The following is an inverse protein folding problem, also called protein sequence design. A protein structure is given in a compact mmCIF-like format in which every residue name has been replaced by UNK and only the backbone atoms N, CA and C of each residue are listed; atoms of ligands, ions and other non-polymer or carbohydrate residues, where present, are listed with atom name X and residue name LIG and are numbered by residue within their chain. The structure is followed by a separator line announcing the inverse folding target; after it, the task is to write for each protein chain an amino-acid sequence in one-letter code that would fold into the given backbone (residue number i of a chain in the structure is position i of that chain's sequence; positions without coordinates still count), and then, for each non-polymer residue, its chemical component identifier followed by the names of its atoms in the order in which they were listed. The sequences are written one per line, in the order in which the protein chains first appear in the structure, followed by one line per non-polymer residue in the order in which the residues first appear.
data_IF_894028681948
#
_entry.id   IF_894028681948
#
_cell.length_a   1.000
_cell.length_b   1.000
_cell.length_c   1.000
_cell.angle_alpha   90.00
_cell.angle_beta   90.00
_cell.angle_gamma   90.00
#
_symmetry.space_group_name_H-M   'P 1'
#
loop_
_entity.id
_entity.type
_entity.pdbx_description
1 polymer ?
#
# COMPACT_ATOMS: atom_id res chain seq x y z
N UNK A 1 5.84 14.36 6.05
CA UNK A 1 5.73 12.84 6.60
C UNK A 1 4.10 12.67 5.67
N UNK A 2 4.81 11.53 4.70
CA UNK A 2 3.47 10.81 4.40
C UNK A 2 4.06 8.80 3.74
N UNK A 3 3.36 8.77 3.31
CA UNK A 3 2.96 7.57 2.74
C UNK A 3 4.03 6.57 3.25
N UNK A 4 3.16 6.37 4.63
CA UNK A 4 3.47 6.32 6.00
C UNK A 4 5.17 5.27 6.14
N UNK A 5 5.60 4.60 4.95
CA UNK A 5 6.98 4.20 5.43
C UNK A 5 7.72 4.25 4.23
N UNK A 6 7.50 5.72 3.14
CA UNK A 6 8.74 6.11 2.47
C UNK A 6 8.92 7.14 2.36
N UNK A 7 8.88 7.89 3.46
CA UNK A 7 8.96 9.59 3.82
C UNK A 7 9.35 10.78 2.54
N UNK A 8 7.93 10.03 1.98
CA UNK A 8 6.69 11.19 0.63
C UNK A 8 6.41 12.19 1.59
N UNK A 9 5.51 12.90 0.92
CA UNK A 9 4.83 14.10 1.28
C UNK A 9 3.32 14.18 0.98
N UNK A 10 3.32 12.67 0.37
CA UNK A 10 1.52 12.53 -0.16
C UNK A 10 0.85 11.67 0.83
N UNK A 11 -0.39 11.74 0.88
CA UNK A 11 -1.03 10.92 2.09
C UNK A 11 -1.36 9.26 1.75
N UNK A 12 -0.99 8.50 1.82
CA UNK A 12 -1.51 7.14 1.56
C UNK A 12 -3.13 6.72 1.28
N UNK A 13 -3.04 6.55 -0.11
CA UNK A 13 -4.44 6.31 -0.69
C UNK A 13 -4.49 4.79 -0.73
N UNK A 14 -3.60 3.78 -0.31
CA UNK A 14 -3.80 2.62 -0.76
C UNK A 14 -3.15 1.72 0.30
N UNK A 15 -2.97 0.47 0.99
CA UNK A 15 -2.01 -0.49 1.31
C UNK A 15 -1.38 -1.53 0.78
N UNK A 16 -0.46 -1.56 0.14
CA UNK A 16 0.33 -3.17 -0.10
C UNK A 16 0.62 -4.11 0.62
N UNK A 17 0.73 -5.31 0.25
CA UNK A 17 1.03 -6.44 1.48
C UNK A 17 1.72 -7.61 0.54
N UNK A 18 2.81 -7.90 0.58
CA UNK A 18 2.97 -9.33 -0.03
C UNK A 18 3.88 -9.81 1.13
N UNK A 19 4.61 -10.91 0.90
CA UNK A 19 5.19 -12.09 1.54
C UNK A 19 6.54 -12.36 1.16
N UNK A 20 7.93 -11.88 1.97
CA UNK A 20 8.89 -12.24 2.21
C UNK A 20 9.49 -13.30 2.09
N UNK A 21 10.64 -14.41 1.78
CA UNK A 21 11.04 -15.79 2.68
C UNK A 21 11.49 -15.47 4.42
N UNK A 22 11.38 -13.85 4.40
CA UNK A 22 11.94 -13.53 5.65
C UNK A 22 10.90 -13.65 7.00
N UNK A 23 9.94 -12.51 5.95
CA UNK A 23 8.38 -12.04 6.68
C UNK A 23 7.66 -11.24 5.82
N UNK A 24 6.10 -11.05 6.32
CA UNK A 24 5.23 -10.29 5.63
C UNK A 24 5.56 -8.67 5.72
N UNK A 25 5.75 -7.74 4.43
CA UNK A 25 5.74 -6.77 4.22
C UNK A 25 4.08 -5.91 3.89
N UNK A 26 4.53 -5.04 5.08
CA UNK A 26 2.84 -4.36 4.49
C UNK A 26 3.49 -2.60 4.38
N UNK A 27 3.02 -2.18 3.07
CA UNK A 27 3.05 -0.73 3.31
C UNK A 27 2.00 0.26 3.04
N UNK A 28 1.94 1.44 3.46
CA UNK A 28 0.39 2.29 2.78
C UNK A 28 1.47 3.35 2.14
N UNK A 29 0.99 3.45 0.64
CA UNK A 29 1.68 3.98 -0.36
C UNK A 29 0.71 5.05 -1.58
N UNK A 30 0.79 6.39 -1.35
CA UNK A 30 -0.06 7.19 -2.29
C UNK A 30 -0.48 6.38 -3.84
N UNK A 31 -1.38 6.78 -4.21
CA UNK A 31 -1.25 6.32 -5.82
C UNK A 31 0.21 6.21 -6.94
N UNK A 32 1.11 6.86 -6.83
CA UNK A 32 2.27 6.96 -7.72
C UNK A 32 2.95 5.89 -7.22
N UNK A 33 3.20 5.98 -5.85
CA UNK A 33 4.16 4.30 -5.68
C UNK A 33 3.25 3.77 -4.99
N UNK A 34 2.29 3.48 -5.00
CA UNK A 34 1.59 1.97 -5.80
C UNK A 34 1.70 1.35 -6.67
N UNK A 35 1.79 2.20 -7.96
CA UNK A 35 1.97 2.08 -9.10
C UNK A 35 3.60 1.45 -9.61
N UNK A 36 4.79 2.39 -8.96
CA UNK A 36 5.95 1.87 -8.65
C UNK A 36 6.05 0.91 -8.11
N UNK A 37 6.16 0.45 -7.17
CA UNK A 37 5.68 -0.55 -6.19
C UNK A 37 5.17 -2.12 -6.95
N UNK A 38 4.11 -2.15 -8.30
CA UNK A 38 3.47 -3.13 -8.58
C UNK A 38 4.61 -3.26 -10.28
N UNK A 39 5.38 -2.37 -10.55
CA UNK A 39 5.80 -2.08 -11.74
C UNK A 39 7.74 -3.03 -10.48
N UNK A 40 7.90 -2.40 -9.57
CA UNK A 40 8.99 -3.45 -8.79
C UNK A 40 8.41 -4.67 -8.71
N UNK A 41 7.56 -5.18 -8.37
CA UNK A 41 6.94 -6.68 -7.72
C UNK A 41 6.91 -7.67 -9.57
N UNK A 42 6.61 -6.71 -10.62
CA UNK A 42 6.35 -7.26 -11.67
C UNK A 42 7.97 -8.35 -12.03
N UNK A 43 8.93 -7.56 -11.72
CA UNK A 43 10.06 -8.57 -11.82
C UNK A 43 10.43 -9.05 -11.02
N UNK A 44 9.61 -9.52 -10.11
CA UNK A 44 9.75 -10.32 -8.71
C UNK A 44 8.42 -11.62 -8.78
N UNK A 45 8.24 -12.38 -9.54
CA UNK A 45 7.04 -13.13 -9.76
C UNK A 45 6.83 -14.26 -8.14
N UNK A 46 8.14 -13.89 -7.27
CA UNK A 46 7.97 -15.48 -5.96
C UNK A 46 7.38 -14.35 -5.12
N UNK A 47 7.14 -12.40 -5.23
CA UNK A 47 6.81 -11.68 -4.05
C UNK A 47 5.52 -11.60 -4.92
N UNK A 48 5.38 -11.01 -6.04
CA UNK A 48 4.38 -10.64 -6.68
C UNK A 48 2.58 -11.75 -6.76
N UNK A 49 3.04 -13.04 -6.64
CA UNK A 49 2.09 -14.15 -6.50
C UNK A 49 1.45 -13.86 -5.00
N UNK A 50 1.95 -12.88 -3.98
CA UNK A 50 1.58 -12.96 -2.96
C UNK A 50 0.87 -11.40 -2.60
N UNK A 51 1.32 -10.67 -3.53
CA UNK A 51 1.09 -9.36 -3.32
C UNK A 51 -0.25 -8.79 -3.86
N UNK A 52 -1.37 -8.36 -2.47
CA UNK A 52 -2.22 -7.64 -2.27
C UNK A 52 -1.90 -6.81 -2.16
N UNK A 53 -2.91 -5.58 -3.11
CA UNK A 53 -3.17 -4.25 -2.77
C UNK A 53 -4.58 -3.83 -2.18
N UNK A 54 -4.89 -3.00 -1.51
CA UNK A 54 -6.01 -2.82 -0.96
C UNK A 54 -6.29 -0.82 -0.90
N UNK A 55 -7.32 -0.64 -1.39
CA UNK A 55 -7.78 0.86 -1.56
C UNK A 55 -7.84 1.05 -0.10
N UNK A 56 -7.61 2.47 0.80
CA UNK A 56 -7.27 2.65 2.02
C UNK A 56 -8.84 3.38 1.65
N UNK A 57 -9.99 3.44 2.29
CA UNK A 57 -11.20 4.19 2.22
C UNK A 57 -10.63 5.29 2.69
N UNK A 58 -10.84 6.82 1.93
CA UNK A 58 -11.37 8.08 2.95
C UNK A 58 -12.06 7.61 4.27
N UNK A 59 -11.67 8.33 5.20
CA UNK A 59 -12.61 8.12 6.92
C UNK A 59 -13.69 8.35 5.91
N UNK A 60 -14.70 7.64 6.36
CA UNK A 60 -16.13 7.35 5.70
C UNK A 60 -16.66 7.85 6.87
N UNK A 61 -16.96 9.70 6.42
CA UNK A 61 -17.92 10.96 7.30
C UNK A 61 -19.33 10.23 7.40
N UNK A 62 -18.77 9.01 8.70
CA UNK A 62 -19.57 8.23 9.41
C UNK A 62 -20.88 9.96 9.72
N UNK A 63 -22.20 9.85 9.17
CA UNK A 63 -22.67 10.75 10.06
C UNK A 63 -22.93 9.89 11.56
N UNK A 64 -22.71 11.32 11.92
CA UNK A 64 -22.62 10.75 13.95
C UNK A 64 -24.49 10.21 14.07
N UNK A 65 -24.29 9.62 14.22
CA UNK A 65 -25.39 8.09 14.65
C UNK A 65 -26.06 8.97 16.14
N UNK A 66 -26.88 10.32 15.87
CA UNK A 66 -27.47 10.75 17.08
C UNK A 66 -29.09 10.03 17.36
#
# INVERSE_FOLDING_TARGET
MSCANLDCDRDPAARLRYKAPDRDHVYELCEAHLDHAHVWLADRPHLAVTAVSERLAAEADQPALF
#
